data_IF_177280591765
#
_entry.id   IF_177280591765
#
_cell.length_a   1.000
_cell.length_b   1.000
_cell.length_c   1.000
_cell.angle_alpha   90.00
_cell.angle_beta   90.00
_cell.angle_gamma   90.00
#
_symmetry.space_group_name_H-M   'P 1'
#
loop_
_entity.id
_entity.type
_entity.pdbx_description
1 polymer ?
#
# COMPACT_ATOMS: atom_id res chain seq x y z
N UNK A 1 -7.89 3.63 -4.57
CA UNK A 1 -8.52 1.98 -5.24
C UNK A 1 -9.12 2.40 -5.83
N UNK A 2 -9.66 3.70 -6.66
CA UNK A 2 -10.22 3.79 -8.26
C UNK A 2 -8.90 3.67 -9.06
N UNK A 3 -7.74 3.88 -8.72
CA UNK A 3 -6.73 4.03 -9.65
C UNK A 3 -6.15 2.34 -10.06
N UNK A 4 -6.29 1.71 -8.55
CA UNK A 4 -5.59 0.37 -8.54
C UNK A 4 -6.81 -0.58 -9.34
N UNK A 5 -7.92 -0.14 -9.21
CA UNK A 5 -8.83 -0.76 -9.88
C UNK A 5 -9.07 -0.53 -11.50
N UNK A 6 -9.16 0.77 -11.84
CA UNK A 6 -8.81 0.83 -13.12
C UNK A 6 -7.54 0.09 -14.06
N UNK A 7 -6.69 0.38 -13.34
CA UNK A 7 -5.22 -0.42 -13.56
C UNK A 7 -5.00 -2.12 -13.82
N UNK A 8 -6.30 -2.42 -12.91
CA UNK A 8 -6.33 -3.79 -12.71
C UNK A 8 -7.75 -4.14 -13.96
N UNK A 9 -8.67 -3.30 -14.48
CA UNK A 9 -9.48 -3.29 -15.84
C UNK A 9 -8.33 -3.37 -17.37
N UNK A 10 -7.84 -2.37 -17.04
CA UNK A 10 -6.66 -2.21 -18.09
C UNK A 10 -5.77 -3.54 -18.73
N UNK A 11 -5.29 -4.40 -17.51
CA UNK A 11 -4.77 -5.26 -17.70
C UNK A 11 -5.60 -6.64 -18.14
N UNK A 12 -6.74 -6.45 -17.88
CA UNK A 12 -7.65 -7.30 -18.45
C UNK A 12 -7.78 -8.46 -17.10
N UNK A 13 -7.41 -8.45 -16.07
CA UNK A 13 -6.45 -9.74 -15.32
C UNK A 13 -8.21 -9.56 -14.21
N UNK A 14 -9.29 -8.35 -14.18
CA UNK A 14 -10.24 -8.54 -13.15
C UNK A 14 -9.72 -8.52 -11.53
N UNK A 15 -10.34 -9.19 -10.53
CA UNK A 15 -9.87 -9.12 -9.33
C UNK A 15 -8.85 -9.58 -8.67
N UNK A 16 -8.31 -10.68 -9.34
CA UNK A 16 -7.26 -11.22 -9.48
C UNK A 16 -5.67 -10.38 -9.86
N UNK A 17 -6.22 -9.18 -10.72
CA UNK A 17 -5.28 -8.19 -11.00
C UNK A 17 -5.12 -6.97 -10.13
N UNK A 18 -6.26 -7.19 -9.33
CA UNK A 18 -6.54 -5.78 -8.52
C UNK A 18 -5.55 -6.41 -7.31
N UNK A 19 -5.46 -8.06 -6.71
CA UNK A 19 -4.52 -8.21 -5.80
C UNK A 19 -3.13 -8.47 -5.86
N UNK A 20 -2.80 -8.69 -7.66
CA UNK A 20 -1.53 -8.64 -7.67
C UNK A 20 -0.72 -6.88 -7.52
N UNK A 21 -1.37 -6.50 -7.82
CA UNK A 21 -1.19 -4.73 -8.01
C UNK A 21 -1.27 -3.76 -6.68
N UNK A 22 -2.02 -4.56 -5.60
CA UNK A 22 -1.56 -4.62 -4.09
C UNK A 22 -0.65 -5.28 -3.58
N UNK A 23 -0.15 -6.36 -3.62
CA UNK A 23 0.62 -7.13 -3.15
C UNK A 23 2.38 -6.55 -3.72
N UNK A 24 2.52 -5.99 -4.91
CA UNK A 24 3.08 -5.22 -5.26
C UNK A 24 3.59 -4.31 -4.49
N UNK A 25 2.39 -3.25 -4.43
CA UNK A 25 2.60 -2.21 -3.32
C UNK A 25 3.02 -2.20 -1.96
N UNK A 26 2.65 -2.99 -1.69
CA UNK A 26 2.50 -3.75 0.16
C UNK A 26 4.05 -4.56 0.42
N UNK A 27 4.91 -5.36 -0.38
CA UNK A 27 5.70 -5.89 -0.30
C UNK A 27 6.66 -5.57 0.61
N UNK A 28 7.22 -4.44 0.15
CA UNK A 28 8.46 -3.58 0.52
C UNK A 28 7.71 -3.01 2.21
N UNK A 29 6.44 -2.45 2.41
CA UNK A 29 5.82 -2.19 3.17
C UNK A 29 5.61 -3.30 4.59
N UNK A 30 5.04 -4.16 4.18
CA UNK A 30 4.94 -5.54 5.12
C UNK A 30 6.26 -5.82 5.52
N UNK A 31 7.31 -5.61 4.69
CA UNK A 31 8.72 -6.31 5.24
C UNK A 31 8.97 -5.30 6.25
N UNK A 32 9.14 -3.92 5.98
CA UNK A 32 9.88 -2.76 6.94
C UNK A 32 8.58 -2.60 7.95
N UNK A 33 7.68 -2.66 8.04
CA UNK A 33 6.28 -2.29 8.90
C UNK A 33 6.76 -2.86 10.15
N UNK A 34 6.79 -4.10 10.29
CA UNK A 34 7.31 -4.66 11.64
C UNK A 34 8.54 -4.23 12.37
N UNK A 35 9.35 -4.35 11.82
CA UNK A 35 10.23 -3.26 12.50
C UNK A 35 10.33 -1.52 12.74
N UNK A 36 9.30 -1.47 12.54
CA UNK A 36 8.90 0.28 13.00
C UNK A 36 8.49 0.30 14.38
N UNK A 37 9.16 0.73 15.08
CA UNK A 37 8.69 0.94 16.18
C UNK A 37 7.50 2.29 16.27
N UNK A 38 6.54 2.19 17.16
CA UNK A 38 5.45 3.17 17.56
C UNK A 38 4.33 3.63 15.93
N UNK A 39 5.13 2.65 14.87
CA UNK A 39 3.90 2.96 13.48
C UNK A 39 2.92 3.15 14.35
N UNK A 40 1.67 3.56 13.98
CA UNK A 40 -0.19 3.74 14.04
C UNK A 40 -0.57 3.43 12.64
N UNK A 41 0.12 4.44 11.95
CA UNK A 41 -0.96 4.19 10.81
C UNK A 41 0.03 4.54 8.78
N UNK A 42 0.00 3.89 7.91
CA UNK A 42 0.48 4.22 7.24
C UNK A 42 -0.01 4.73 6.05
N UNK A 43 0.10 5.89 5.29
CA UNK A 43 -0.87 6.40 4.06
C UNK A 43 -0.11 6.42 2.52
N UNK A 44 -0.76 5.16 1.65
CA UNK A 44 -0.41 5.09 0.42
C UNK A 44 -1.16 6.09 -0.46
N UNK A 45 -0.60 6.95 -1.49
CA UNK A 45 -1.57 7.51 -2.43
C UNK A 45 -0.48 7.76 -4.06
N UNK A 46 -1.07 7.94 -4.92
CA UNK A 46 -0.75 7.55 -6.17
C UNK A 46 0.97 8.57 -6.45
N UNK A 47 1.63 7.88 -6.60
CA UNK A 47 2.51 8.75 -7.49
C UNK A 47 3.27 8.87 -6.24
N UNK A 48 3.28 8.51 -4.64
CA UNK A 48 3.96 8.98 -3.85
C UNK A 48 4.72 8.03 -3.15
N UNK A 49 5.57 8.23 -2.39
CA UNK A 49 6.14 7.32 -1.83
C UNK A 49 5.32 7.05 -0.05
N UNK A 50 5.20 6.00 0.68
CA UNK A 50 4.25 5.99 1.93
C UNK A 50 4.66 6.90 2.70
N UNK A 51 3.52 7.16 3.16
CA UNK A 51 3.84 8.12 4.43
C UNK A 51 3.61 7.40 5.91
N UNK A 52 4.07 7.18 6.80
CA UNK A 52 4.51 6.76 8.33
C UNK A 52 3.83 7.33 8.76
N UNK A 53 2.87 7.13 9.83
CA UNK A 53 2.43 7.79 10.99
C UNK A 53 2.28 6.98 12.48
N UNK A 54 3.38 7.93 13.32
CA UNK A 54 3.37 7.08 14.42
C UNK A 54 2.89 7.99 15.43
N UNK A 55 3.19 7.03 16.21
CA UNK A 55 1.89 7.49 18.01
C UNK A 55 2.57 8.94 18.56
N UNK A 56 2.19 9.75 18.70
CA UNK A 56 2.36 10.90 19.46
C UNK A 56 2.53 10.40 21.07
N UNK A 57 4.01 10.74 21.28
CA UNK A 57 4.70 10.72 22.59
C UNK A 57 3.24 11.38 23.62
N UNK A 58 3.00 10.67 24.05
CA UNK A 58 2.09 11.49 25.39
C UNK A 58 2.72 12.42 26.47
#
# INVERSE_FOLDING_TARGET
LREIAQEAIKRKTGARGLRAIVERIMTDIMYEAPSLANVEKIVIDEGKKPVYLYKKAG
#
